data_IF_904725224821
#
_entry.id   IF_904725224821
#
_cell.length_a   1.000
_cell.length_b   1.000
_cell.length_c   1.000
_cell.angle_alpha   90.00
_cell.angle_beta   90.00
_cell.angle_gamma   90.00
#
_symmetry.space_group_name_H-M   'P 1'
#
loop_
_entity.id
_entity.type
_entity.pdbx_description
1 polymer ?
#
# COMPACT_ATOMS: atom_id res chain seq x y z
N UNK A 1 12.42 11.79 9.64
CA UNK A 1 12.00 13.42 9.60
C UNK A 1 10.61 12.79 9.60
N UNK A 2 9.62 13.62 10.19
CA UNK A 2 8.43 13.53 10.23
C UNK A 2 7.66 14.95 10.08
N UNK A 3 6.01 14.65 9.95
CA UNK A 3 5.04 15.96 9.44
C UNK A 3 5.10 16.31 10.68
N UNK A 4 4.91 17.73 11.13
CA UNK A 4 4.92 18.61 12.13
C UNK A 4 3.77 19.80 12.20
N UNK A 5 3.92 20.25 13.02
CA UNK A 5 2.95 21.59 13.39
C UNK A 5 3.23 22.78 13.02
N UNK A 6 2.68 23.70 12.58
CA UNK A 6 3.04 24.94 11.81
C UNK A 6 2.09 25.97 12.39
N UNK A 7 2.90 27.25 12.79
CA UNK A 7 2.00 28.11 13.19
C UNK A 7 1.32 28.89 12.07
N UNK A 8 1.95 28.48 10.82
CA UNK A 8 1.64 29.61 9.33
C UNK A 8 0.52 28.54 8.51
N UNK A 9 -0.48 28.31 8.01
CA UNK A 9 -0.54 28.01 6.78
C UNK A 9 0.27 27.36 5.19
N UNK A 10 0.75 26.36 5.39
CA UNK A 10 1.18 26.01 4.23
C UNK A 10 -0.05 25.59 2.67
N UNK A 11 -0.95 26.42 2.84
CA UNK A 11 -2.00 25.83 1.75
C UNK A 11 -2.82 24.65 1.62
N UNK A 12 -2.31 24.25 2.90
CA UNK A 12 -3.85 22.95 3.20
C UNK A 12 -4.31 23.08 4.27
N UNK A 13 -4.14 24.47 4.84
CA UNK A 13 -5.80 24.54 5.80
C UNK A 13 -5.47 23.79 7.24
N UNK A 14 -4.84 22.93 7.39
CA UNK A 14 -4.72 22.53 8.68
C UNK A 14 -3.69 22.79 9.71
N UNK A 15 -2.73 23.61 8.76
CA UNK A 15 -1.65 24.10 9.50
C UNK A 15 -0.22 23.13 9.61
N UNK A 16 -0.37 21.60 9.08
CA UNK A 16 0.22 20.38 8.87
C UNK A 16 1.47 20.69 7.79
N UNK A 17 3.04 20.82 8.27
CA UNK A 17 3.57 20.75 7.21
C UNK A 17 3.77 19.38 6.66
N UNK A 18 3.69 18.82 5.57
CA UNK A 18 3.32 17.47 5.19
C UNK A 18 4.68 16.53 4.42
N UNK A 19 5.85 17.17 4.80
CA UNK A 19 7.10 16.93 4.73
C UNK A 19 7.87 15.80 4.98
N UNK A 20 7.49 15.09 6.09
CA UNK A 20 7.68 14.17 6.42
C UNK A 20 7.20 12.70 5.63
N UNK A 21 8.70 11.83 5.92
CA UNK A 21 8.45 10.36 5.29
C UNK A 21 7.49 9.58 6.61
N UNK A 22 7.31 9.85 7.72
CA UNK A 22 6.05 9.37 8.88
C UNK A 22 5.46 10.52 9.07
N UNK A 23 4.56 10.26 9.16
CA UNK A 23 3.42 11.17 9.94
C UNK A 23 3.67 11.83 11.14
N UNK A 24 2.86 12.64 12.02
CA UNK A 24 2.97 13.64 12.79
C UNK A 24 3.04 12.48 14.43
N UNK A 25 2.28 11.14 13.92
CA UNK A 25 2.00 10.05 15.26
C UNK A 25 3.50 9.26 15.04
N UNK A 26 4.24 9.68 14.12
CA UNK A 26 5.24 8.16 13.76
C UNK A 26 4.94 7.13 13.01
N UNK A 27 3.37 7.01 12.46
CA UNK A 27 3.50 6.34 10.91
C UNK A 27 4.21 6.17 9.73
N UNK A 28 4.54 5.24 9.51
CA UNK A 28 5.65 5.41 8.44
C UNK A 28 4.45 5.56 7.09
N UNK A 29 4.90 6.54 6.38
CA UNK A 29 4.47 6.83 4.94
C UNK A 29 4.72 5.88 3.93
N UNK A 30 4.48 5.39 2.63
CA UNK A 30 5.01 4.62 1.81
C UNK A 30 6.65 5.11 1.28
N UNK A 31 6.70 6.59 1.01
CA UNK A 31 8.08 6.88 1.24
C UNK A 31 9.07 6.42 2.14
N UNK A 32 8.98 6.27 3.38
CA UNK A 32 9.09 5.46 4.49
C UNK A 32 9.98 4.63 3.89
N UNK A 33 9.62 3.52 3.15
CA UNK A 33 10.50 1.86 2.74
C UNK A 33 11.24 1.65 1.71
N UNK A 34 11.62 3.43 0.63
CA UNK A 34 12.73 3.50 0.22
C UNK A 34 13.98 3.53 0.87
N UNK A 35 13.60 3.90 1.82
CA UNK A 35 15.37 4.43 3.36
C UNK A 35 15.54 3.52 3.49
N UNK A 36 14.11 2.55 4.22
CA UNK A 36 14.38 1.37 4.62
C UNK A 36 14.82 0.29 3.83
N UNK A 37 14.80 0.02 2.73
CA UNK A 37 15.14 -0.66 2.18
C UNK A 37 16.91 -0.82 1.71
N UNK A 38 17.37 0.62 1.74
CA UNK A 38 19.10 0.55 2.69
C UNK A 38 19.43 -0.15 3.51
N UNK A 39 19.04 -0.68 4.41
CA UNK A 39 19.17 -1.02 5.97
C UNK A 39 18.87 -2.83 5.32
N UNK A 40 20.08 -3.34 5.85
CA UNK A 40 19.85 -4.76 5.59
C UNK A 40 19.53 -5.85 6.16
N UNK A 41 19.02 -5.56 8.08
CA UNK A 41 18.58 -6.28 9.07
C UNK A 41 17.42 -6.67 9.43
N UNK A 42 16.15 -5.82 8.15
CA UNK A 42 14.80 -6.37 8.47
C UNK A 42 14.31 -6.37 7.14
N UNK A 43 13.56 -7.39 6.94
CA UNK A 43 13.27 -7.93 5.27
C UNK A 43 12.51 -6.50 4.86
N UNK A 44 12.27 -5.85 4.04
CA UNK A 44 11.45 -5.02 3.42
C UNK A 44 10.60 -5.20 2.13
N UNK A 45 9.19 -5.28 2.02
CA UNK A 45 8.84 -5.62 1.01
C UNK A 45 7.56 -4.33 0.90
N UNK A 46 7.23 -3.69 0.12
CA UNK A 46 5.97 -2.68 0.17
C UNK A 46 5.79 -2.76 -1.55
N UNK A 47 4.58 -2.32 -2.00
CA UNK A 47 4.17 -2.39 -3.32
C UNK A 47 2.93 -1.20 -3.16
N UNK A 48 3.43 -0.54 -4.02
CA UNK A 48 3.17 1.15 -4.02
C UNK A 48 1.71 1.57 -4.63
N UNK A 49 0.68 0.20 -4.31
CA UNK A 49 -0.36 0.53 -5.03
C UNK A 49 -1.28 -0.68 -4.09
N UNK A 50 -2.70 0.07 -4.30
CA UNK A 50 -3.39 -1.23 -3.57
C UNK A 50 -3.46 -2.54 -4.83
N UNK A 51 -3.48 -2.56 -5.71
CA UNK A 51 -3.63 -3.20 -7.12
C UNK A 51 -5.27 -3.04 -7.32
N UNK A 52 -6.16 -2.98 -6.94
CA UNK A 52 -7.47 -2.58 -7.08
C UNK A 52 -7.50 -2.36 -8.51
N UNK A 53 -8.54 -2.50 -9.24
CA UNK A 53 -9.06 -2.46 -10.03
C UNK A 53 -9.25 -0.28 -10.21
N UNK A 54 -10.06 -0.14 -9.47
CA UNK A 54 -10.64 0.68 -9.17
C UNK A 54 -9.71 1.95 -9.12
N UNK A 55 -8.16 2.05 -8.67
CA UNK A 55 -7.24 2.44 -8.69
C UNK A 55 -7.03 3.86 -9.49
N UNK A 56 -7.50 3.33 -10.49
CA UNK A 56 -7.10 4.07 -12.14
C UNK A 56 -8.26 3.81 -13.16
N UNK A 57 -8.03 5.00 -13.78
CA UNK A 57 -9.69 4.88 -14.46
C UNK A 57 -9.17 3.94 -15.95
N UNK A 58 -10.57 3.02 -16.27
CA UNK A 58 -10.29 2.65 -17.60
C UNK A 58 -9.62 1.09 -17.19
N UNK A 59 -9.88 0.86 -15.52
CA UNK A 59 -9.42 -0.68 -15.09
C UNK A 59 -7.33 -0.73 -15.28
N UNK A 60 -6.81 0.23 -15.69
CA UNK A 60 -5.27 0.68 -15.95
C UNK A 60 -4.71 0.30 -14.30
N UNK A 61 -3.43 -0.08 -14.24
CA UNK A 61 -3.08 -0.36 -13.20
C UNK A 61 -1.54 1.22 -12.97
N UNK A 62 -1.76 1.63 -14.06
CA UNK A 62 -0.90 2.52 -13.41
C UNK A 62 0.95 2.11 -13.39
N UNK A 63 1.48 2.93 -12.97
CA UNK A 63 3.12 2.71 -12.86
C UNK A 63 3.28 2.29 -11.37
N UNK A 64 3.07 0.75 -10.81
CA UNK A 64 3.10 0.66 -9.26
C UNK A 64 4.87 -0.32 -9.72
N UNK A 65 5.27 -0.18 -8.87
CA UNK A 65 6.76 0.18 -7.89
C UNK A 65 7.26 -1.06 -6.60
N UNK A 66 7.56 -1.60 -6.79
CA UNK A 66 8.37 -2.63 -5.57
C UNK A 66 9.69 -2.21 -5.14
N UNK A 67 9.18 -2.23 -3.49
CA UNK A 67 10.51 -1.20 -2.53
C UNK A 67 10.49 -2.45 -1.85
N UNK A 68 11.92 -3.24 -1.96
CA UNK A 68 12.51 -4.34 -1.22
C UNK A 68 13.85 -4.43 -1.41
N UNK A 69 14.43 -4.80 -0.05
CA UNK A 69 15.99 -5.00 0.17
C UNK A 69 15.88 -6.28 -0.06
N UNK A 70 15.20 -7.24 -0.72
CA UNK A 70 15.82 -8.59 -1.02
C UNK A 70 16.55 -9.05 -2.40
N UNK A 71 17.13 -10.22 -2.30
CA UNK A 71 17.94 -10.71 -3.59
C UNK A 71 16.78 -10.42 -4.77
N UNK A 72 15.56 -10.62 -4.49
CA UNK A 72 14.24 -10.93 -5.66
C UNK A 72 13.27 -10.64 -5.04
N UNK A 73 12.03 -10.63 -6.11
CA UNK A 73 11.02 -10.34 -5.72
C UNK A 73 10.39 -11.39 -6.86
N UNK A 74 9.23 -12.54 -6.75
CA UNK A 74 8.55 -12.91 -7.55
C UNK A 74 6.99 -12.46 -7.00
N UNK A 75 6.27 -11.80 -8.60
CA UNK A 75 5.02 -11.35 -8.46
C UNK A 75 4.46 -13.11 -9.03
N UNK A 76 3.52 -13.25 -8.25
CA UNK A 76 1.84 -13.91 -8.58
C UNK A 76 0.76 -13.45 -9.18
N UNK A 77 0.06 -13.92 -9.90
CA UNK A 77 -0.86 -13.93 -9.86
C UNK A 77 -2.49 -14.65 -9.97
N UNK A 78 -3.26 -14.87 -9.02
CA UNK A 78 -4.03 -16.16 -8.45
C UNK A 78 -3.29 -17.58 -8.47
N UNK A 79 -1.86 -17.35 -7.78
CA UNK A 79 -1.18 -18.28 -7.73
C UNK A 79 -0.76 -18.64 -9.05
N UNK A 80 -0.51 -18.40 -10.26
CA UNK A 80 0.45 -18.26 -11.38
C UNK A 80 1.56 -17.47 -11.17
N UNK A 81 2.69 -17.72 -11.30
CA UNK A 81 3.91 -16.91 -11.73
C UNK A 81 3.94 -16.24 -12.95
N UNK A 82 4.32 -14.78 -12.62
CA UNK A 82 4.03 -13.77 -13.74
C UNK A 82 5.49 -13.32 -13.89
N UNK A 83 6.49 -13.20 -12.75
CA UNK A 83 7.72 -12.47 -13.42
C UNK A 83 8.52 -12.31 -11.74
N UNK A 84 9.96 -12.66 -11.70
CA UNK A 84 10.53 -12.34 -10.76
C UNK A 84 11.65 -11.04 -11.51
N UNK A 85 11.45 -10.03 -10.42
CA UNK A 85 12.05 -8.81 -10.00
C UNK A 85 13.43 -8.85 -9.78
N UNK A 86 14.44 -8.07 -10.03
CA UNK A 86 15.52 -8.04 -9.09
C UNK A 86 15.95 -6.66 -9.26
N UNK A 87 17.32 -6.40 -8.11
CA UNK A 87 17.45 -5.04 -7.96
C UNK A 87 18.10 -4.55 -9.22
N UNK A 88 18.83 -4.99 -10.12
CA UNK A 88 18.97 -4.50 -11.26
C UNK A 88 18.31 -3.98 -12.47
N UNK A 89 17.28 -4.38 -12.51
CA UNK A 89 16.14 -3.78 -13.18
C UNK A 89 15.57 -2.18 -12.97
N UNK A 90 16.00 -1.60 -11.67
CA UNK A 90 15.64 -0.40 -10.84
C UNK A 90 16.05 0.35 -11.67
N UNK A 91 15.60 1.28 -12.03
CA UNK A 91 16.43 2.58 -12.93
C UNK A 91 17.34 3.31 -12.19
N UNK A 92 17.17 3.17 -11.19
CA UNK A 92 17.84 4.59 -10.05
C UNK A 92 18.92 3.71 -9.76
N UNK A 93 19.91 3.51 -10.65
CA UNK A 93 21.42 2.76 -10.18
C UNK A 93 22.10 3.63 -9.32
N UNK A 94 22.32 4.23 -8.94
CA UNK A 94 22.72 4.71 -7.51
C UNK A 94 22.32 4.03 -6.04
N UNK A 95 21.37 3.49 -6.06
CA UNK A 95 20.44 3.09 -5.24
C UNK A 95 20.64 1.51 -4.92
N UNK A 96 21.19 0.90 -3.65
CA UNK A 96 21.17 -0.54 -3.92
C UNK A 96 20.32 -1.30 -4.08
N UNK A 97 18.74 -0.54 -3.07
CA UNK A 97 17.84 -1.38 -3.24
C UNK A 97 16.78 -0.45 -4.23
N UNK A 98 17.30 0.50 -4.96
CA UNK A 98 16.08 1.36 -5.71
C UNK A 98 14.79 0.82 -6.78
N UNK A 99 13.71 1.82 -6.15
CA UNK A 99 12.55 1.07 -6.64
C UNK A 99 12.43 0.28 -8.03
N UNK A 100 11.81 -0.96 -7.94
CA UNK A 100 11.81 -1.95 -9.43
C UNK A 100 10.26 -1.42 -9.77
N UNK A 101 10.31 -1.13 -10.97
CA UNK A 101 8.78 -1.00 -12.20
C UNK A 101 8.16 -2.31 -12.40
N UNK A 102 6.99 -2.73 -11.75
CA UNK A 102 6.08 -3.90 -12.60
C UNK A 102 5.85 -3.27 -13.79
N UNK A 103 6.32 -3.76 -14.87
CA UNK A 103 5.98 -3.86 -16.43
C UNK A 103 5.37 -4.89 -16.64
N UNK A 104 4.88 -6.13 -16.06
CA UNK A 104 4.21 -7.79 -16.49
C UNK A 104 3.34 -7.73 -15.85
N UNK A 105 2.52 -7.90 -15.63
CA UNK A 105 0.56 -8.12 -15.09
C UNK A 105 0.33 -9.45 -15.73
N UNK A 106 1.09 -10.09 -16.68
CA UNK A 106 0.59 -11.29 -17.61
C UNK A 106 1.38 -12.73 -17.22
N UNK A 107 2.09 -12.46 -17.48
CA UNK A 107 3.66 -13.47 -17.68
C UNK A 107 3.11 -14.42 -19.15
N UNK A 108 3.18 -15.64 -18.85
CA UNK A 108 3.38 -16.79 -19.96
C UNK A 108 1.65 -17.12 -19.84
N UNK A 109 0.93 -16.46 -19.16
CA UNK A 109 -0.91 -16.99 -19.64
C UNK A 109 -1.25 -15.92 -20.75
N UNK A 110 -0.63 -15.48 -21.46
CA UNK A 110 -1.62 -15.45 -22.39
C UNK A 110 -1.23 -16.15 -23.69
N UNK A 111 0.04 -16.50 -24.03
CA UNK A 111 0.86 -17.31 -24.62
C UNK A 111 0.40 -18.64 -24.44
N UNK A 112 0.34 -19.31 -23.47
CA UNK A 112 -0.27 -20.61 -23.19
C UNK A 112 -1.98 -20.51 -23.62
N UNK A 113 -2.58 -19.49 -22.98
CA UNK A 113 -3.90 -19.79 -23.24
C UNK A 113 -4.56 -19.36 -24.54
N UNK A 114 -4.00 -18.50 -25.55
CA UNK A 114 -4.38 -17.83 -26.78
C UNK A 114 -3.91 -18.37 -27.86
N UNK A 115 -4.29 -18.91 -28.93
CA UNK A 115 -3.45 -19.55 -30.16
C UNK A 115 -3.26 -18.70 -31.14
N UNK A 116 -2.06 -17.82 -30.84
CA UNK A 116 -1.08 -16.68 -31.42
C UNK A 116 0.29 -17.78 -31.16
N UNK A 117 0.77 -17.03 -33.09
CA UNK A 117 1.88 -17.73 -32.57
C UNK A 117 3.16 -16.86 -31.87
N UNK A 118 4.17 -17.40 -31.07
CA UNK A 118 4.92 -16.82 -30.27
C UNK A 118 5.24 -14.92 -30.51
N UNK A 119 5.82 -14.85 -31.69
CA UNK A 119 6.06 -13.91 -31.71
C UNK A 119 5.01 -12.60 -31.45
N UNK A 120 3.76 -12.92 -32.18
CA UNK A 120 2.40 -12.41 -32.15
C UNK A 120 2.01 -12.09 -30.84
N UNK A 121 2.24 -13.73 -30.13
CA UNK A 121 1.79 -13.36 -28.40
C UNK A 121 2.74 -12.63 -27.67
N UNK A 122 4.10 -12.14 -27.64
CA UNK A 122 4.87 -11.66 -26.92
C UNK A 122 4.38 -9.98 -27.42
N UNK A 123 4.52 -9.46 -28.76
CA UNK A 123 3.53 -7.98 -28.98
C UNK A 123 2.64 -7.61 -28.46
N UNK A 124 1.74 -8.96 -28.43
CA UNK A 124 0.24 -8.21 -28.01
C UNK A 124 0.20 -8.12 -26.56
N UNK A 125 0.76 -8.95 -25.57
CA UNK A 125 1.29 -8.81 -24.04
C UNK A 125 1.99 -7.43 -24.02
N UNK A 126 3.47 -7.45 -24.79
CA UNK A 126 4.12 -5.98 -24.62
C UNK A 126 3.24 -4.71 -24.71
N UNK A 127 2.33 -5.16 -25.76
CA UNK A 127 1.04 -3.96 -25.93
C UNK A 127 0.27 -3.45 -24.73
N UNK A 128 -0.58 -4.48 -24.47
CA UNK A 128 -1.19 -4.78 -23.11
C UNK A 128 -0.96 -4.20 -21.84
N UNK A 129 0.09 -5.03 -21.98
CA UNK A 129 1.46 -4.12 -20.50
C UNK A 129 1.82 -2.87 -20.87
N UNK A 130 1.63 -2.26 -21.43
CA UNK A 130 2.07 -1.05 -21.54
C UNK A 130 1.01 0.05 -21.45
N UNK A 131 -0.69 -0.48 -22.30
CA UNK A 131 -1.71 -0.15 -22.13
C UNK A 131 -2.44 0.31 -20.20
N UNK A 132 -1.49 -1.05 -19.72
CA UNK A 132 -2.00 -1.22 -18.34
C UNK A 132 -1.42 -0.30 -17.35
N UNK A 133 -0.06 0.07 -17.59
CA UNK A 133 0.43 1.17 -17.27
C UNK A 133 0.29 2.99 -17.58
N UNK A 134 0.03 2.56 -18.59
CA UNK A 134 -0.21 4.08 -19.15
C UNK A 134 -1.64 4.67 -18.78
N UNK A 135 -1.59 6.20 -19.00
CA UNK A 135 -2.95 6.85 -18.62
C UNK A 135 -3.53 6.68 -20.24
N UNK A 136 -4.36 6.78 -20.64
CA UNK A 136 -4.81 6.64 -21.88
C UNK A 136 -5.23 7.58 -22.72
N UNK A 137 -4.54 8.65 -21.57
CA UNK A 137 -4.22 10.51 -22.39
C UNK A 137 -2.91 10.27 -23.41
N UNK A 138 -2.45 10.03 -22.73
CA UNK A 138 -0.76 9.72 -23.07
C UNK A 138 -0.24 8.41 -23.62
N UNK A 139 -0.77 7.78 -25.25
CA UNK A 139 -0.51 6.79 -25.97
C UNK A 139 1.09 7.28 -26.72
N UNK A 140 1.91 5.96 -26.12
CA UNK A 140 3.18 6.27 -26.56
C UNK A 140 2.94 6.19 -28.46
N UNK A 141 3.53 6.68 -29.48
CA UNK A 141 3.42 6.73 -30.48
C UNK A 141 3.59 5.28 -30.86
N UNK A 142 4.23 4.15 -30.56
CA UNK A 142 4.67 3.24 -30.95
C UNK A 142 3.62 1.88 -30.91
N UNK A 143 2.41 2.44 -29.76
CA UNK A 143 1.36 1.63 -29.76
C UNK A 143 0.40 1.82 -30.69
N UNK A 144 0.30 3.09 -31.73
CA UNK A 144 -0.81 3.02 -32.40
C UNK A 144 -0.10 2.41 -33.61
N UNK A 145 1.02 2.20 -34.10
CA UNK A 145 1.84 1.46 -34.98
C UNK A 145 1.60 -0.23 -34.53
N UNK A 146 1.55 -0.51 -33.63
CA UNK A 146 1.20 -2.03 -32.77
C UNK A 146 -0.46 -2.04 -33.09
N UNK A 147 -0.91 -1.51 -32.62
CA UNK A 147 -2.80 -1.33 -32.78
C UNK A 147 -3.06 -1.33 -34.39
N UNK A 148 -1.84 -0.59 -35.36
CA UNK A 148 -2.97 -0.52 -36.66
C UNK A 148 -2.24 -1.92 -37.13
N UNK A 149 -1.20 -3.21 -36.89
CA UNK A 149 -0.16 -4.25 -36.86
C UNK A 149 -1.39 -5.00 -36.40
N UNK A 150 -2.04 -5.00 -35.31
CA UNK A 150 -3.01 -5.99 -34.74
C UNK A 150 -4.16 -5.74 -35.65
N UNK A 151 -4.66 -4.77 -35.92
CA UNK A 151 -5.84 -4.86 -36.91
C UNK A 151 -5.82 -5.57 -38.50
N UNK A 152 -4.26 -4.75 -38.78
CA UNK A 152 -4.20 -5.33 -40.26
C UNK A 152 -3.37 -6.26 -40.82
N UNK A 153 -2.70 -6.71 -39.69
CA UNK A 153 -1.64 -7.63 -40.01
C UNK A 153 -2.63 -8.86 -38.82
N UNK A 154 -2.88 -8.85 -37.82
CA UNK A 154 -3.33 -10.01 -37.05
C UNK A 154 -4.88 -10.45 -37.10
N UNK A 155 -5.41 -9.20 -37.60
CA UNK A 155 -6.83 -9.26 -37.57
C UNK A 155 -7.60 -9.77 -36.40
N UNK A 156 -6.79 -8.87 -35.65
CA UNK A 156 -7.61 -9.20 -34.47
C UNK A 156 -8.44 -7.18 -34.58
N UNK A 157 -9.63 -7.55 -33.82
CA UNK A 157 -10.60 -6.43 -34.07
C UNK A 157 -10.85 -5.35 -32.36
N UNK A 158 -11.45 -4.46 -32.46
CA UNK A 158 -11.61 -3.76 -31.54
C UNK A 158 -11.87 -4.14 -30.32
N UNK A 159 -13.38 -5.28 -30.24
CA UNK A 159 -14.03 -5.96 -29.96
C UNK A 159 -13.15 -6.91 -29.06
N UNK A 160 -12.00 -8.19 -29.56
CA UNK A 160 -11.37 -8.88 -29.17
C UNK A 160 -10.36 -8.38 -28.54
N UNK A 161 -9.53 -7.08 -28.67
CA UNK A 161 -8.58 -6.52 -27.95
C UNK A 161 -9.19 -5.98 -26.70
N UNK A 162 -10.46 -5.78 -26.99
CA UNK A 162 -11.24 -5.53 -25.45
C UNK A 162 -11.18 -6.64 -24.75
N UNK A 163 -11.91 -7.70 -25.47
CA UNK A 163 -11.95 -8.98 -24.85
C UNK A 163 -10.24 -9.45 -24.01
N UNK A 164 -9.60 -9.16 -24.70
CA UNK A 164 -8.32 -9.97 -24.38
C UNK A 164 -7.84 -9.00 -23.06
N UNK A 165 -8.12 -7.79 -22.92
CA UNK A 165 -7.46 -6.90 -22.13
C UNK A 165 -8.07 -7.12 -20.76
N UNK A 166 -9.61 -7.04 -21.06
CA UNK A 166 -10.05 -7.45 -19.99
C UNK A 166 -9.82 -8.82 -19.31
N UNK A 167 -9.52 -9.74 -19.58
CA UNK A 167 -9.20 -11.48 -19.56
C UNK A 167 -7.93 -11.11 -18.80
N UNK A 168 -7.47 -10.46 -19.06
CA UNK A 168 -5.63 -10.61 -18.64
C UNK A 168 -5.37 -9.79 -17.98
N UNK A 169 -5.85 -8.08 -18.26
CA UNK A 169 -5.41 -6.77 -17.03
C UNK A 169 -6.33 -7.10 -15.95
N UNK A 170 -7.79 -7.25 -16.02
CA UNK A 170 -8.42 -6.73 -15.75
C UNK A 170 -10.35 -5.75 -16.26
N UNK A 171 -11.17 -6.20 -15.05
CA UNK A 171 -12.46 -5.15 -15.54
C UNK A 171 -13.52 -5.17 -14.68
N UNK A 172 -14.26 -3.86 -14.54
CA UNK A 172 -14.84 -4.28 -13.80
C UNK A 172 -16.30 -5.19 -13.75
N UNK A 173 -16.10 -5.60 -12.03
CA UNK A 173 -17.75 -5.94 -12.02
C UNK A 173 -16.88 -8.30 -12.38
N UNK A 174 -15.70 -7.81 -13.14
CA UNK A 174 -14.89 -9.16 -12.85
C UNK A 174 -14.54 -10.49 -11.98
N UNK A 175 -13.69 -11.66 -12.42
CA UNK A 175 -13.47 -12.15 -10.90
C UNK A 175 -12.47 -11.18 -10.09
N UNK A 176 -12.82 -11.48 -9.03
CA UNK A 176 -11.61 -10.70 -8.19
C UNK A 176 -9.84 -11.41 -8.29
N UNK A 177 -9.03 -10.40 -8.54
CA UNK A 177 -7.68 -10.80 -8.73
C UNK A 177 -6.87 -11.05 -7.44
N UNK A 178 -6.22 -11.32 -6.85
CA UNK A 178 -4.87 -11.80 -6.08
C UNK A 178 -3.69 -11.70 -6.54
N UNK A 179 -3.11 -10.74 -6.33
CA UNK A 179 -1.58 -10.62 -6.51
C UNK A 179 -0.75 -10.83 -4.83
N UNK A 180 0.12 -12.09 -5.59
CA UNK A 180 1.13 -12.41 -4.36
C UNK A 180 2.25 -11.95 -4.58
N UNK A 181 3.16 -11.54 -3.67
CA UNK A 181 5.04 -10.92 -4.03
C UNK A 181 5.37 -11.40 -2.82
N UNK A 182 6.51 -12.03 -3.36
CA UNK A 182 7.33 -13.38 -2.47
C UNK A 182 8.96 -12.46 -2.25
N UNK A 183 9.55 -11.82 -1.69
CA UNK A 183 10.96 -11.29 -1.29
C UNK A 183 11.86 -12.63 -1.22
N UNK A 184 13.01 -12.71 -1.43
CA UNK A 184 13.66 -13.70 -1.47
C UNK A 184 14.98 -13.32 -1.37
N UNK A 185 15.66 -13.36 -0.08
CA UNK A 185 17.06 -13.63 0.04
C UNK A 185 17.97 -14.85 0.59
N UNK A 186 18.54 -14.62 0.20
CA UNK A 186 19.62 -16.26 0.36
C UNK A 186 18.42 -17.81 -0.19
N UNK A 187 18.21 -17.32 -1.48
CA UNK A 187 17.37 -18.41 -1.84
C UNK A 187 16.03 -18.93 -0.73
N UNK A 188 15.85 -17.93 0.05
CA UNK A 188 14.32 -18.08 0.96
C UNK A 188 13.76 -17.22 0.93
N UNK A 189 12.05 -17.13 0.89
CA UNK A 189 11.24 -16.43 1.27
C UNK A 189 10.98 -15.75 2.82
N UNK A 190 11.65 -14.29 2.57
CA UNK A 190 11.56 -13.80 3.87
C UNK A 190 10.07 -12.68 4.06
N UNK A 191 9.76 -12.73 3.16
CA UNK A 191 8.40 -12.00 3.63
C UNK A 191 7.67 -11.62 2.25
N UNK A 192 6.31 -11.75 2.76
CA UNK A 192 5.02 -11.65 1.37
C UNK A 192 4.64 -10.70 1.89
N UNK A 193 3.96 -9.99 0.71
CA UNK A 193 3.16 -9.16 0.26
C UNK A 193 1.79 -9.66 -0.32
N UNK A 194 0.37 -10.08 0.35
CA UNK A 194 -0.81 -10.13 -0.51
C UNK A 194 -1.83 -8.73 -0.74
N UNK A 195 -1.88 -8.78 -2.21
CA UNK A 195 -2.93 -7.66 -2.24
C UNK A 195 -4.04 -7.98 -2.97
N UNK A 196 -5.46 -7.91 -2.65
CA UNK A 196 -6.34 -8.59 -3.04
C UNK A 196 -7.82 -7.45 -3.14
N UNK A 197 -8.82 -7.80 -3.57
CA UNK A 197 -10.13 -6.53 -3.24
C UNK A 197 -10.65 -6.69 -1.58
N UNK A 198 -10.27 -5.60 -0.88
CA UNK A 198 -10.71 -5.35 0.43
C UNK A 198 -12.19 -6.35 0.45
N UNK A 199 -12.12 -7.53 1.89
CA UNK A 199 -13.84 -7.90 2.06
C UNK A 199 -13.74 -7.89 3.55
N UNK A 200 -12.98 -7.14 4.42
CA UNK A 200 -12.80 -6.92 5.52
C UNK A 200 -11.93 -5.78 6.20
N UNK A 201 -12.44 -4.51 7.02
CA UNK A 201 -11.40 -3.46 7.16
C UNK A 201 -11.49 -3.96 8.41
N UNK A 202 -10.37 -3.77 9.44
CA UNK A 202 -10.29 -3.43 10.45
C UNK A 202 -9.12 -2.44 11.14
N UNK A 203 -9.19 -2.09 12.47
CA UNK A 203 -8.27 -1.09 12.66
C UNK A 203 -7.28 -1.98 13.67
N UNK A 204 -6.18 -1.56 13.22
CA UNK A 204 -4.96 -1.64 14.23
C UNK A 204 -4.51 -0.65 15.03
N UNK A 205 -4.00 -0.81 16.18
CA UNK A 205 -3.74 0.11 17.34
C UNK A 205 -2.54 -0.46 18.41
N UNK A 206 -1.49 0.64 18.19
CA UNK A 206 -0.35 0.16 18.98
C UNK A 206 0.19 1.59 19.60
N UNK A 207 0.10 1.11 21.22
CA UNK A 207 1.10 2.12 22.02
C UNK A 207 2.44 2.23 22.14
N UNK A 208 3.45 3.19 22.08
CA UNK A 208 4.86 2.81 22.35
C UNK A 208 4.87 2.30 23.71
N UNK A 209 4.35 2.53 24.73
CA UNK A 209 4.41 2.13 26.18
C UNK A 209 2.84 1.81 26.66
N UNK A 210 2.38 0.96 27.54
CA UNK A 210 1.20 1.22 28.15
C UNK A 210 1.62 1.04 29.96
N UNK A 211 2.43 1.03 30.33
CA UNK A 211 3.05 1.50 31.66
C UNK A 211 3.32 2.93 31.42
N UNK A 212 2.01 4.07 32.24
CA UNK A 212 2.62 5.16 32.66
C UNK A 212 2.90 5.68 33.68
N UNK A 213 4.39 6.52 33.77
CA UNK A 213 5.07 6.19 35.19
C UNK A 213 4.90 7.44 35.70
N UNK A 214 4.25 8.32 36.44
CA UNK A 214 4.08 9.85 36.98
C UNK A 214 5.09 10.28 37.76
N UNK A 215 6.22 10.81 37.57
CA UNK A 215 7.00 11.20 38.27
C UNK A 215 7.26 12.68 39.22
N UNK A 216 7.34 13.67 38.24
CA UNK A 216 7.76 14.79 38.51
C UNK A 216 5.98 15.73 38.06
N UNK A 217 5.86 15.10 36.98
CA UNK A 217 4.60 15.05 36.00
C UNK A 217 3.97 14.28 34.98
N UNK A 218 2.99 14.14 34.72
CA UNK A 218 2.02 13.34 34.00
C UNK A 218 2.79 12.40 32.86
N UNK A 219 3.20 11.30 32.44
CA UNK A 219 3.36 10.49 31.33
C UNK A 219 2.43 10.66 30.56
N UNK A 220 3.05 10.15 29.03
CA UNK A 220 2.24 10.31 27.84
C UNK A 220 2.86 9.35 27.00
N UNK A 221 1.71 8.79 26.87
CA UNK A 221 1.92 6.89 25.23
C UNK A 221 1.51 7.76 24.30
N UNK A 222 2.25 7.69 23.33
CA UNK A 222 2.01 8.11 21.82
C UNK A 222 1.51 6.70 21.62
N UNK A 223 -0.50 6.26 21.18
CA UNK A 223 -1.35 5.73 20.45
C UNK A 223 -0.98 5.58 18.60
N UNK A 224 -0.72 5.11 18.09
CA UNK A 224 -0.29 4.77 16.42
C UNK A 224 -1.75 4.04 16.36
N UNK A 225 -2.50 4.71 15.20
CA UNK A 225 -3.61 3.69 14.88
C UNK A 225 -3.68 3.54 13.14
N UNK A 226 -4.87 2.29 12.62
CA UNK A 226 -3.70 2.38 11.23
C UNK A 226 -5.45 1.46 10.46
N UNK A 227 -6.11 1.68 9.94
CA UNK A 227 -7.17 1.20 9.12
C UNK A 227 -6.59 0.08 8.26
N UNK A 228 -6.43 -1.43 8.31
CA UNK A 228 -5.94 -2.40 7.49
C UNK A 228 -6.71 -3.39 6.46
N UNK A 229 -6.67 -4.13 5.71
CA UNK A 229 -6.67 -5.21 5.23
C UNK A 229 -7.44 -6.58 5.85
N UNK A 230 -7.71 -7.75 5.45
CA UNK A 230 -7.59 -9.11 5.66
C UNK A 230 -5.75 -9.54 6.15
N UNK A 231 -5.49 -9.06 5.06
CA UNK A 231 -3.63 -9.24 4.93
C UNK A 231 -2.83 -7.94 5.50
N UNK A 232 -3.25 -6.82 6.07
CA UNK A 232 -2.44 -5.95 7.17
C UNK A 232 -2.23 -4.91 6.36
N UNK A 233 -2.54 -4.74 5.18
CA UNK A 233 -2.42 -3.45 4.21
C UNK A 233 -2.87 -2.58 4.79
N UNK A 234 -2.22 -1.46 4.98
CA UNK A 234 -3.06 0.03 5.26
C UNK A 234 -3.58 0.51 4.10
N UNK A 235 -5.04 0.76 4.21
CA UNK A 235 -5.97 1.29 3.31
C UNK A 235 -6.15 2.76 3.06
N UNK A 236 -5.34 2.88 2.19
CA UNK A 236 -4.94 4.68 1.92
C UNK A 236 -5.89 5.39 1.65
N UNK A 237 -7.18 5.10 1.31
CA UNK A 237 -8.14 5.42 0.55
C UNK A 237 -9.60 5.57 1.98
N UNK A 238 -8.78 4.83 3.13
CA UNK A 238 -9.87 4.72 4.46
C UNK A 238 -9.57 6.57 5.06
N UNK A 239 -10.84 6.87 5.24
CA UNK A 239 -10.69 7.83 6.21
C UNK A 239 -11.98 8.33 7.20
N UNK A 240 -12.69 7.09 7.58
CA UNK A 240 -13.59 6.83 8.84
C UNK A 240 -13.25 7.66 9.84
N UNK A 241 -14.15 8.28 10.84
CA UNK A 241 -13.91 9.17 11.81
C UNK A 241 -13.58 7.65 12.82
N UNK A 242 -12.75 7.91 13.94
CA UNK A 242 -12.21 6.97 14.95
C UNK A 242 -12.75 7.54 16.11
N UNK A 243 -14.20 6.78 16.98
CA UNK A 243 -14.32 7.62 18.39
C UNK A 243 -13.41 7.59 18.95
N UNK A 244 -12.60 8.23 20.04
CA UNK A 244 -11.49 7.57 21.40
C UNK A 244 -12.22 7.69 22.82
N UNK A 245 -12.39 6.83 23.27
CA UNK A 245 -13.17 6.93 24.52
C UNK A 245 -12.70 6.25 25.75
N UNK A 246 -11.92 7.33 26.74
CA UNK A 246 -10.75 6.98 27.98
C UNK A 246 -11.89 6.30 29.36
N UNK A 247 -11.49 5.30 29.68
CA UNK A 247 -11.66 4.28 31.28
C UNK A 247 -10.87 4.56 32.00
N UNK A 248 -10.98 4.56 33.60
CA UNK A 248 -10.15 4.51 34.47
C UNK A 248 -9.20 6.12 34.57
N UNK A 249 -8.78 6.28 35.11
CA UNK A 249 -6.90 6.87 35.42
C UNK A 249 -6.42 7.48 34.43
N UNK A 250 -7.10 7.81 33.24
CA UNK A 250 -6.39 8.62 31.79
C UNK A 250 -6.96 9.19 31.36
N UNK A 251 -6.40 9.91 30.33
CA UNK A 251 -6.91 11.50 29.70
C UNK A 251 -6.47 11.56 28.13
N UNK A 252 -7.31 11.94 26.88
CA UNK A 252 -6.45 11.70 25.81
C UNK A 252 -5.76 13.26 25.92
N UNK A 253 -4.74 13.48 24.80
CA UNK A 253 -4.48 14.64 24.71
C UNK A 253 -5.30 14.93 23.13
N UNK A 254 -5.62 15.96 22.94
CA UNK A 254 -6.20 16.07 21.59
C UNK A 254 -8.16 15.59 21.24
N UNK A 255 -8.54 15.79 20.50
CA UNK A 255 -10.12 15.77 20.38
C UNK A 255 -10.22 14.14 20.02
N UNK A 256 -11.97 13.67 20.90
CA UNK A 256 -12.16 12.72 21.45
C UNK A 256 -12.61 11.68 20.09
N UNK A 257 -12.62 12.36 18.80
CA UNK A 257 -12.47 12.21 17.21
C UNK A 257 -11.64 12.18 16.52
N UNK A 258 -11.27 11.54 15.86
CA UNK A 258 -10.66 11.29 14.77
C UNK A 258 -10.32 11.26 13.27
N UNK A 259 -10.45 11.58 12.32
CA UNK A 259 -10.22 10.78 10.58
C UNK A 259 -9.06 10.51 10.70
N UNK A 260 -8.91 9.32 10.22
CA UNK A 260 -7.92 8.74 9.98
C UNK A 260 -7.26 9.46 8.66
N UNK A 261 -6.20 9.87 7.85
CA UNK A 261 -5.75 10.22 6.88
C UNK A 261 -4.67 9.24 5.95
N UNK A 262 -5.21 8.85 4.62
CA UNK A 262 -4.57 7.46 4.06
C UNK A 262 -5.05 6.39 5.60
N UNK A 263 -5.47 6.10 5.93
CA UNK A 263 -6.21 4.89 7.07
C UNK A 263 -5.18 4.84 7.69
N UNK A 264 -4.09 6.22 8.25
CA UNK A 264 -3.44 5.86 9.25
C UNK A 264 -3.79 7.51 10.19
N UNK A 265 -3.40 7.53 11.57
CA UNK A 265 -3.62 8.71 12.28
C UNK A 265 -3.20 7.91 13.90
N UNK A 266 -3.39 8.94 15.03
CA UNK A 266 -2.98 8.57 16.30
C UNK A 266 -3.27 9.66 17.05
N UNK A 267 -3.02 9.70 18.29
CA UNK A 267 -3.83 10.31 19.42
C UNK A 267 -2.41 10.25 20.79
N UNK A 268 -2.43 10.83 21.84
CA UNK A 268 -1.41 10.49 22.83
C UNK A 268 -2.68 10.31 24.08
N UNK A 269 -2.11 9.42 25.02
CA UNK A 269 -2.54 9.22 26.71
C UNK A 269 -1.87 9.50 27.43
N UNK A 270 -2.30 10.15 28.44
CA UNK A 270 -1.70 10.76 29.51
C UNK A 270 -2.34 10.24 31.13
N UNK A 271 -1.55 9.94 31.60
CA UNK A 271 -1.75 9.52 33.32
C UNK A 271 -2.82 10.49 33.66
N UNK A 272 -3.31 10.80 35.36
CA UNK A 272 -4.56 11.80 35.40
C UNK A 272 -3.63 12.03 37.01
N UNK A 273 -2.95 11.94 37.50
CA UNK A 273 -2.57 11.96 39.33
C UNK A 273 -2.43 10.81 40.12
N UNK A 274 -3.37 9.95 39.63
CA UNK A 274 -3.52 9.08 39.84
C UNK A 274 -3.13 7.17 39.81
N UNK A 275 -2.39 7.10 40.45
CA UNK A 275 -2.28 5.38 40.59
C UNK A 275 -3.50 4.18 40.25
N UNK A 276 -3.34 3.61 39.02
CA UNK A 276 -4.68 2.65 39.03
C UNK A 276 -4.74 1.84 37.91
N UNK A 277 -5.57 2.06 36.68
CA UNK A 277 -5.72 1.48 35.71
C UNK A 277 -6.65 2.11 34.66
N UNK A 278 -6.37 2.34 33.38
CA UNK A 278 -7.22 2.63 32.58
C UNK A 278 -7.50 2.24 31.20
N UNK A 279 -7.97 2.41 30.12
CA UNK A 279 -8.31 1.84 28.48
C UNK A 279 -8.58 2.88 27.78
N UNK A 280 -7.89 2.64 26.61
CA UNK A 280 -8.35 3.62 25.39
C UNK A 280 -9.18 2.56 24.33
N UNK A 281 -10.26 3.22 24.45
CA UNK A 281 -11.13 2.18 23.70
C UNK A 281 -11.44 3.08 22.47
N UNK A 282 -10.96 2.72 21.08
CA UNK A 282 -11.35 2.70 19.67
C UNK A 282 -12.36 2.31 19.08
N UNK A 283 -13.09 2.80 18.50
CA UNK A 283 -14.61 2.95 17.45
C UNK A 283 -14.45 2.96 16.47
N UNK A 284 -14.29 2.60 15.34
CA UNK A 284 -14.92 2.80 13.89
C UNK A 284 -16.23 2.52 13.67
N UNK A 285 -16.88 2.78 12.90
CA UNK A 285 -18.41 2.23 12.57
C UNK A 285 -18.35 0.85 11.21
N UNK A 286 -16.95 1.15 10.63
CA UNK A 286 -16.67 -0.38 9.15
C UNK A 286 -15.68 -1.03 9.90
N UNK A 287 -14.46 -0.66 10.64
CA UNK A 287 -13.41 -0.79 10.95
C UNK A 287 -13.40 -1.94 12.42
N UNK A 288 -14.58 -1.71 13.23
CA UNK A 288 -14.88 -2.63 14.08
C UNK A 288 -14.11 -1.41 15.64
N UNK A 289 -13.76 -2.17 16.60
CA UNK A 289 -13.28 -1.73 17.99
C UNK A 289 -11.88 -2.37 18.36
N UNK A 290 -11.31 -1.44 19.08
CA UNK A 290 -9.71 -2.27 19.76
C UNK A 290 -9.92 -1.20 21.13
N UNK A 291 -9.16 -2.08 22.02
CA UNK A 291 -9.41 -1.83 23.79
C UNK A 291 -8.14 -1.66 23.92
N UNK A 292 -7.36 -0.45 24.27
CA UNK A 292 -5.99 -1.07 24.60
C UNK A 292 -5.59 -0.73 26.62
N UNK A 293 -5.52 -1.59 27.18
CA UNK A 293 -5.24 -0.96 28.79
C UNK A 293 -3.92 -0.69 28.97
N UNK A 294 -4.02 0.19 29.92
CA UNK A 294 -2.82 0.90 30.38
C UNK A 294 -3.25 0.83 32.00
N UNK A 295 -1.80 0.78 32.60
CA UNK A 295 -1.54 0.40 33.95
C UNK A 295 -0.50 1.47 34.15
N UNK A 296 -0.89 2.46 35.69
CA UNK A 296 -0.71 3.94 36.01
C UNK A 296 -0.04 3.41 37.57
N UNK A 297 1.31 4.35 37.36
CA UNK A 297 2.51 4.27 38.70
C UNK A 297 2.88 5.68 39.05
N UNK A 298 2.66 5.74 40.05
CA UNK A 298 2.70 7.40 40.80
C UNK A 298 4.17 6.70 41.71
#
# INVERSE_FOLDING_TARGET
MFDYNTHKDFGSGDRICYHGVMDMFRNPKLATNIYACEQEQTPVLEITSSMDIGEHPGCNRGNIYILSNADSVKMYKNDRFIKEYLPEMSPYKHLKHGPILIDDFIGDSFAQNERFRPKHAKEITDAMNLVARGSLNHIPKRLYLTALKLLLIYHIDFAEVTRLYTKYIGDWGGTATIYRFDAIKDGKVVKSVTKEPVREIRLEAEADHTILTEQHSYDVALVRIRAVDDHGNVLPFYQEPVRLITEGDISIIGPDTIALQGGMGGTYVKSTGRSGRGALLLQSQTAGEIRIPFQIKI
#
